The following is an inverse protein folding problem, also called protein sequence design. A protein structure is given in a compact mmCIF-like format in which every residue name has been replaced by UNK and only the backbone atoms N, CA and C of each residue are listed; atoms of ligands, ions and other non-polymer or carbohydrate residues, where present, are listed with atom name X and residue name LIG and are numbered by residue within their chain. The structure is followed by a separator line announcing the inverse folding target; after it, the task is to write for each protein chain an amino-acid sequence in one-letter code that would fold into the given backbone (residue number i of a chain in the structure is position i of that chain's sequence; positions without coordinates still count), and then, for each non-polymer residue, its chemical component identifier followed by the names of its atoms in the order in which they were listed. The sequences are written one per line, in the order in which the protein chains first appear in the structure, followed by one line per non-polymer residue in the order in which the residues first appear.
data_IF_624779871293
#
_entry.id   IF_624779871293
#
_cell.length_a   1.000
_cell.length_b   1.000
_cell.length_c   1.000
_cell.angle_alpha   90.00
_cell.angle_beta   90.00
_cell.angle_gamma   90.00
#
_symmetry.space_group_name_H-M   'P 1'
#
loop_
_entity.id
_entity.type
_entity.pdbx_description
1 polymer ?
#
# COMPACT_ATOMS: atom_id res chain seq x y z
N UNK A 1 30.52 -38.12 -7.63
CA UNK A 1 29.11 -38.10 -6.71
C UNK A 1 28.99 -36.95 -7.16
N UNK A 2 27.70 -36.75 -7.68
CA UNK A 2 26.99 -35.50 -8.20
C UNK A 2 25.86 -35.78 -7.51
N UNK A 3 25.52 -34.48 -6.42
CA UNK A 3 24.46 -33.76 -5.83
C UNK A 3 23.59 -33.07 -6.28
N UNK A 4 22.33 -34.00 -6.91
CA UNK A 4 21.23 -32.85 -7.57
C UNK A 4 20.48 -32.13 -6.51
N UNK A 5 20.35 -31.13 -6.53
CA UNK A 5 19.88 -30.06 -5.75
C UNK A 5 18.52 -30.04 -6.58
N UNK A 6 17.55 -30.93 -5.91
CA UNK A 6 16.14 -30.59 -6.13
C UNK A 6 15.58 -29.61 -5.69
N UNK A 7 14.69 -28.78 -6.93
CA UNK A 7 14.55 -27.29 -6.54
C UNK A 7 12.90 -27.37 -6.69
N UNK A 8 12.17 -27.57 -5.39
CA UNK A 8 10.92 -28.18 -5.17
C UNK A 8 10.27 -27.07 -5.24
N UNK A 9 9.70 -26.88 -6.46
CA UNK A 9 8.48 -26.01 -6.94
C UNK A 9 7.05 -26.08 -6.32
N UNK A 10 7.01 -25.95 -5.04
CA UNK A 10 5.44 -26.04 -4.58
C UNK A 10 4.35 -25.75 -5.58
N UNK A 11 4.18 -26.65 -6.47
CA UNK A 11 2.63 -26.14 -7.50
C UNK A 11 1.23 -26.25 -6.68
N UNK A 12 0.31 -25.05 -6.16
CA UNK A 12 -0.69 -25.04 -6.56
C UNK A 12 -1.71 -25.96 -7.29
N UNK A 13 -2.08 -26.99 -6.27
CA UNK A 13 -3.07 -28.29 -7.22
C UNK A 13 -4.38 -27.55 -6.60
N UNK A 14 -5.39 -26.24 -7.45
CA UNK A 14 -6.54 -26.23 -6.84
C UNK A 14 -6.90 -26.88 -8.68
N UNK A 15 -8.01 -27.37 -8.73
CA UNK A 15 -8.49 -27.80 -9.71
C UNK A 15 -9.35 -26.44 -10.20
N UNK A 16 -8.87 -26.55 -11.78
CA UNK A 16 -10.07 -25.10 -12.05
C UNK A 16 -11.19 -25.21 -11.89
N UNK A 17 -11.75 -24.99 -11.08
CA UNK A 17 -12.92 -25.14 -11.62
C UNK A 17 -13.37 -23.06 -12.01
N UNK A 18 -13.05 -23.09 -13.16
CA UNK A 18 -13.75 -21.59 -13.53
C UNK A 18 -15.40 -21.61 -13.50
N UNK A 19 -15.21 -20.80 -12.63
CA UNK A 19 -16.08 -19.87 -11.34
C UNK A 19 -15.85 -18.89 -12.49
N UNK A 20 -16.43 -18.28 -13.35
CA UNK A 20 -17.26 -17.12 -13.78
C UNK A 20 -16.96 -16.46 -12.51
N UNK A 21 -16.47 -15.76 -11.87
CA UNK A 21 -16.76 -14.94 -10.60
C UNK A 21 -18.00 -14.20 -11.15
N UNK A 22 -19.43 -14.31 -10.38
CA UNK A 22 -20.31 -13.21 -10.34
C UNK A 22 -19.95 -11.92 -9.88
N UNK A 23 -19.01 -11.70 -9.17
CA UNK A 23 -18.69 -10.96 -8.08
C UNK A 23 -17.46 -9.45 -8.71
N UNK A 24 -17.93 -8.57 -8.36
CA UNK A 24 -17.43 -7.54 -8.81
C UNK A 24 -16.13 -6.85 -8.30
N UNK A 25 -15.75 -7.21 -7.06
CA UNK A 25 -14.53 -6.90 -5.68
C UNK A 25 -14.01 -7.70 -5.57
N UNK A 26 -12.91 -8.48 -5.54
CA UNK A 26 -12.28 -8.99 -4.44
C UNK A 26 -11.32 -8.40 -3.29
N UNK A 27 -12.35 -8.62 -2.26
CA UNK A 27 -11.57 -7.79 -1.06
C UNK A 27 -10.06 -8.60 -0.22
N UNK A 28 -8.89 -8.06 -0.50
CA UNK A 28 -7.44 -8.84 -0.12
C UNK A 28 -7.21 -8.31 1.55
N UNK A 29 -7.16 -9.19 2.24
CA UNK A 29 -6.61 -9.20 3.62
C UNK A 29 -5.60 -10.02 3.66
N UNK A 30 -4.18 -9.20 3.60
CA UNK A 30 -2.92 -9.90 4.05
C UNK A 30 -3.23 -10.26 5.71
N UNK A 31 -2.95 -11.04 6.60
CA UNK A 31 -2.92 -11.17 8.05
C UNK A 31 -1.52 -12.12 8.61
N UNK A 32 -0.92 -11.84 9.44
CA UNK A 32 0.26 -12.30 10.37
C UNK A 32 -0.15 -12.32 11.97
N UNK A 33 -0.56 -13.08 12.52
CA UNK A 33 -0.58 -12.99 14.20
C UNK A 33 -1.54 -11.80 14.01
N UNK A 34 -2.60 -11.85 13.47
CA UNK A 34 -3.50 -10.75 13.23
C UNK A 34 -5.00 -10.87 14.34
N UNK A 35 -5.78 -12.23 15.03
CA UNK A 35 -6.38 -12.63 15.20
C UNK A 35 -7.25 -11.88 16.13
N UNK A 36 -6.45 -10.88 16.96
CA UNK A 36 -6.99 -9.87 17.47
C UNK A 36 -7.62 -8.71 17.10
N UNK A 37 -7.57 -8.62 15.50
CA UNK A 37 -8.26 -8.12 14.90
C UNK A 37 -8.83 -8.34 13.60
N UNK A 38 -8.89 -9.09 13.35
CA UNK A 38 -9.69 -9.73 12.73
C UNK A 38 -11.02 -9.89 12.44
N UNK A 39 -11.81 -10.25 13.92
CA UNK A 39 -13.41 -10.66 14.16
C UNK A 39 -14.04 -9.25 13.66
N UNK A 40 -13.62 -8.38 14.20
CA UNK A 40 -13.93 -6.56 13.92
C UNK A 40 -13.98 -6.31 12.40
N UNK A 41 -12.88 -6.96 11.88
CA UNK A 41 -12.73 -6.37 10.63
C UNK A 41 -13.60 -6.96 9.50
N UNK A 42 -13.95 -8.40 9.93
CA UNK A 42 -14.75 -9.58 9.56
C UNK A 42 -16.28 -8.97 9.30
N UNK A 43 -16.50 -8.48 10.71
CA UNK A 43 -17.82 -7.75 11.19
C UNK A 43 -18.43 -6.89 10.32
N UNK A 44 -17.26 -5.96 10.44
CA UNK A 44 -17.42 -4.04 9.56
C UNK A 44 -17.45 -4.85 8.19
N UNK A 45 -17.12 -5.92 7.37
CA UNK A 45 -17.47 -6.31 6.14
C UNK A 45 -18.68 -6.94 5.82
N UNK A 46 -19.25 -7.71 6.78
CA UNK A 46 -20.47 -8.38 6.85
C UNK A 46 -21.78 -7.33 7.06
N UNK A 47 -21.29 -5.82 7.13
CA UNK A 47 -22.57 -5.08 7.04
C UNK A 47 -22.23 -4.30 6.04
N UNK A 48 -21.43 -4.80 5.16
CA UNK A 48 -21.74 -3.79 3.50
C UNK A 48 -23.10 -3.53 3.03
N UNK A 49 -22.85 -2.50 2.79
CA UNK A 49 -24.73 -2.37 1.52
C UNK A 49 -24.82 -3.04 0.65
N UNK A 50 -23.49 -3.28 -0.08
CA UNK A 50 -23.48 -3.73 -1.37
C UNK A 50 -22.88 -5.54 -1.03
N UNK A 51 -23.38 -6.64 -2.13
CA UNK A 51 -22.72 -7.93 -1.45
C UNK A 51 -22.43 -8.74 -2.70
N UNK A 52 -22.14 -8.17 -3.35
CA UNK A 52 -21.71 -8.85 -5.00
C UNK A 52 -19.56 -8.43 -4.80
N UNK A 53 -19.73 -8.88 -3.75
CA UNK A 53 -18.02 -8.86 -3.61
C UNK A 53 -17.81 -10.37 -2.70
N UNK A 54 -16.28 -10.91 -2.64
CA UNK A 54 -16.00 -11.80 -1.89
C UNK A 54 -14.77 -11.17 -1.13
N UNK A 55 -14.03 -12.32 -0.38
CA UNK A 55 -13.55 -12.09 0.89
C UNK A 55 -12.13 -13.00 0.86
N UNK A 56 -11.13 -12.64 0.34
CA UNK A 56 -9.88 -13.42 0.59
C UNK A 56 -9.20 -12.97 1.99
N UNK A 57 -9.43 -13.58 2.83
CA UNK A 57 -7.87 -13.69 3.51
C UNK A 57 -6.58 -14.85 3.16
N UNK A 58 -5.23 -13.95 3.19
CA UNK A 58 -4.06 -14.23 2.99
C UNK A 58 -3.32 -14.59 4.40
N UNK A 59 -3.25 -15.81 4.90
CA UNK A 59 -2.22 -16.06 6.14
C UNK A 59 -1.30 -15.98 5.58
N UNK A 60 -0.20 -15.20 6.13
CA UNK A 60 1.14 -15.46 6.57
C UNK A 60 2.05 -16.14 7.51
N UNK A 61 1.91 -17.86 7.44
CA UNK A 61 2.27 -18.13 8.78
C UNK A 61 2.25 -18.13 9.99
N UNK A 62 0.78 -17.51 10.51
CA UNK A 62 0.47 -17.38 11.75
C UNK A 62 0.54 -18.66 12.39
N UNK A 63 0.70 -18.58 13.31
CA UNK A 63 0.93 -19.26 14.83
C UNK A 63 -0.81 -19.59 15.40
N UNK A 64 -0.50 -20.46 16.63
CA UNK A 64 -1.91 -20.37 17.54
C UNK A 64 -3.12 -20.53 16.91
N UNK A 65 -4.23 -19.48 17.51
CA UNK A 65 -5.57 -19.85 17.38
C UNK A 65 -5.89 -19.14 15.83
N UNK A 66 -5.22 -18.43 15.19
CA UNK A 66 -5.59 -18.03 13.83
C UNK A 66 -5.68 -18.38 13.27
N UNK A 67 -4.93 -19.87 12.76
CA UNK A 67 -5.23 -20.53 12.15
C UNK A 67 -7.19 -21.05 12.27
N UNK A 68 -7.29 -21.67 13.89
CA UNK A 68 -8.25 -22.36 14.01
C UNK A 68 -9.67 -21.40 13.35
N UNK A 69 -8.96 -20.15 14.00
CA UNK A 69 -10.19 -19.48 13.68
C UNK A 69 -10.76 -19.04 12.22
N UNK A 70 -9.83 -18.74 11.25
CA UNK A 70 -10.03 -18.52 10.31
C UNK A 70 -10.39 -20.37 9.54
N UNK A 71 -10.22 -20.93 9.67
CA UNK A 71 -10.91 -22.60 8.81
C UNK A 71 -12.45 -22.06 9.46
N UNK A 72 -12.88 -22.06 10.75
CA UNK A 72 -14.13 -21.84 11.13
C UNK A 72 -14.94 -20.72 10.27
N UNK A 73 -14.23 -19.02 10.54
CA UNK A 73 -14.55 -18.41 9.89
C UNK A 73 -15.07 -18.33 7.98
N UNK A 74 -14.07 -19.17 7.09
CA UNK A 74 -14.70 -19.52 6.35
C UNK A 74 -15.28 -20.68 5.99
N UNK A 75 -15.53 -21.74 6.79
CA UNK A 75 -16.42 -22.62 6.51
C UNK A 75 -18.15 -22.17 7.09
N UNK A 76 -18.42 -20.99 7.69
CA UNK A 76 -19.64 -20.07 7.52
C UNK A 76 -20.19 -19.80 6.37
N UNK A 77 -18.89 -19.35 5.20
CA UNK A 77 -19.79 -18.86 3.94
C UNK A 77 -18.75 -19.17 3.09
N UNK A 78 -18.32 -20.29 2.67
CA UNK A 78 -17.33 -20.90 1.47
C UNK A 78 -17.11 -20.14 0.32
N UNK A 79 -18.80 -19.82 0.01
CA UNK A 79 -18.67 -19.34 -1.49
C UNK A 79 -18.05 -17.78 -1.51
N UNK A 80 -18.52 -17.45 -0.77
CA UNK A 80 -18.17 -15.61 -0.52
C UNK A 80 -16.39 -15.55 0.46
N UNK A 81 -16.13 -16.57 1.43
CA UNK A 81 -15.08 -16.27 1.88
C UNK A 81 -14.35 -17.49 1.49
N UNK A 82 -12.72 -16.90 1.21
CA UNK A 82 -11.25 -18.12 0.78
C UNK A 82 -10.38 -17.86 1.77
N UNK A 83 -9.33 -18.15 1.86
CA UNK A 83 -8.74 -18.73 2.75
C UNK A 83 -7.33 -19.01 2.14
N UNK A 84 -6.26 -18.47 1.86
CA UNK A 84 -4.85 -19.06 1.78
C UNK A 84 -3.91 -19.12 2.87
N UNK A 85 -3.54 -20.27 2.75
CA UNK A 85 -2.20 -19.99 3.95
C UNK A 85 -1.22 -20.65 3.37
N UNK A 86 -0.17 -19.69 3.69
CA UNK A 86 0.82 -19.44 3.23
C UNK A 86 2.00 -20.75 4.41
N UNK A 87 3.06 -21.03 3.88
CA UNK A 87 4.44 -21.50 4.87
C UNK A 87 5.22 -20.99 5.39
N UNK A 88 5.49 -19.90 4.74
CA UNK A 88 6.10 -18.77 5.67
C UNK A 88 5.69 -17.05 5.54
N UNK A 89 6.17 -16.13 6.03
CA UNK A 89 5.54 -15.59 6.44
C UNK A 89 6.48 -14.41 4.95
N UNK A 90 5.53 -13.73 3.33
CA UNK A 90 6.20 -13.25 2.34
C UNK A 90 6.21 -12.16 2.50
N UNK A 91 5.87 -11.53 3.79
CA UNK A 91 5.83 -10.09 3.60
C UNK A 91 4.26 -9.52 3.24
N UNK A 92 3.77 -8.46 2.97
CA UNK A 92 3.06 -7.48 2.62
C UNK A 92 2.61 -7.76 1.06
N UNK A 93 3.93 -7.58 0.41
CA UNK A 93 3.82 -7.52 -1.19
C UNK A 93 3.30 -8.74 -1.84
N UNK A 94 4.22 -9.36 -1.01
CA UNK A 94 4.01 -11.15 -1.39
C UNK A 94 2.47 -11.62 -1.06
N UNK A 95 1.87 -11.36 -0.44
CA UNK A 95 0.54 -12.01 0.42
C UNK A 95 -0.35 -11.35 -1.02
N UNK A 96 -0.15 -9.66 -1.00
CA UNK A 96 -1.04 -8.93 -1.82
C UNK A 96 -1.34 -9.49 -3.32
N UNK A 97 0.19 -9.88 -3.53
CA UNK A 97 0.07 -10.23 -4.98
C UNK A 97 -0.36 -11.72 -4.80
N UNK A 98 -0.81 -12.09 -4.44
CA UNK A 98 -1.32 -13.85 -4.42
C UNK A 98 -2.51 -13.12 -4.44
N UNK A 99 -3.50 -12.79 -3.75
CA UNK A 99 -4.93 -12.16 -4.15
C UNK A 99 -5.61 -11.37 -5.62
N UNK A 100 -4.23 -10.15 -5.70
CA UNK A 100 -3.85 -9.62 -6.71
C UNK A 100 -3.97 -11.03 -8.26
N UNK A 101 -3.27 -11.76 -8.31
CA UNK A 101 -3.12 -12.85 -9.42
C UNK A 101 -4.83 -13.22 -9.44
N UNK A 102 -4.95 -13.91 -8.57
CA UNK A 102 -5.96 -14.27 -8.53
C UNK A 102 -7.64 -13.86 -8.84
N UNK A 103 -7.18 -12.72 -8.66
CA UNK A 103 -8.07 -11.10 -8.57
C UNK A 103 -8.38 -11.17 -10.66
N UNK A 104 -7.24 -11.21 -11.23
CA UNK A 104 -6.95 -11.05 -12.41
C UNK A 104 -6.99 -12.70 -13.28
N UNK A 105 -6.70 -13.96 -12.55
CA UNK A 105 -7.59 -15.13 -13.18
C UNK A 105 -8.76 -15.28 -13.57
N UNK A 106 -9.38 -14.60 -12.38
CA UNK A 106 -11.21 -15.03 -11.93
C UNK A 106 -12.20 -13.81 -12.67
N UNK A 107 -11.09 -12.83 -13.01
CA UNK A 107 -11.35 -11.61 -13.86
C UNK A 107 -12.55 -10.62 -13.01
N UNK A 108 -12.06 -10.39 -12.12
CA UNK A 108 -12.77 -9.54 -10.67
C UNK A 108 -12.41 -7.58 -11.59
N UNK A 109 -13.44 -7.34 -11.29
CA UNK A 109 -13.04 -5.80 -12.15
C UNK A 109 -12.15 -5.12 -11.00
N UNK A 110 -12.08 -5.04 -10.17
CA UNK A 110 -11.51 -4.69 -8.56
C UNK A 110 -11.04 -5.21 -7.66
N UNK A 111 -9.70 -4.76 -7.16
CA UNK A 111 -9.17 -5.79 -6.29
C UNK A 111 -9.22 -4.73 -4.87
N UNK A 112 -9.56 -4.89 -3.66
CA UNK A 112 -9.51 -4.33 -2.59
C UNK A 112 -8.57 -4.79 -2.13
N UNK A 113 -7.56 -3.96 -1.43
CA UNK A 113 -6.41 -4.45 -0.75
C UNK A 113 -7.39 -3.45 1.12
N UNK A 114 -7.29 -4.61 1.64
CA UNK A 114 -7.47 -3.94 3.17
C UNK A 114 -6.50 -4.64 4.03
N UNK A 115 -6.33 -4.04 5.36
CA UNK A 115 -5.30 -4.33 6.72
C UNK A 115 -6.22 -4.99 7.35
N UNK A 116 -6.21 -6.56 8.14
CA UNK A 116 -7.25 -6.35 9.30
C UNK A 116 -7.35 -5.75 10.85
N UNK A 117 -6.59 -4.77 10.48
CA UNK A 117 -6.59 -3.97 11.84
C UNK A 117 -7.46 -2.51 11.35
N UNK A 118 -8.55 -2.59 10.49
CA UNK A 118 -9.35 -1.78 9.85
C UNK A 118 -10.91 -2.09 10.16
N UNK A 119 -11.63 -1.10 10.50
CA UNK A 119 -13.36 -1.22 10.42
C UNK A 119 -13.70 -0.15 9.34
N UNK A 120 -14.29 -0.66 8.15
CA UNK A 120 -15.13 -0.29 6.88
C UNK A 120 -16.17 0.47 7.74
N UNK A 121 -16.92 1.53 6.85
CA UNK A 121 -18.36 2.09 7.28
C UNK A 121 -18.65 1.07 6.22
N UNK A 122 -20.21 0.86 6.51
CA UNK A 122 -20.99 0.13 5.85
C UNK A 122 -21.24 0.40 4.79
N UNK A 123 -21.23 1.80 3.74
CA UNK A 123 -20.98 2.53 2.51
C UNK A 123 -20.20 2.10 1.44
N UNK A 124 -18.80 1.68 2.43
CA UNK A 124 -17.37 1.57 2.01
C UNK A 124 -17.11 1.27 1.02
N UNK A 125 -17.77 -0.27 0.50
CA UNK A 125 -17.46 -1.04 -1.02
C UNK A 125 -17.54 0.02 -1.49
N UNK A 126 -19.43 0.54 -1.85
CA UNK A 126 -20.56 0.92 -2.86
C UNK A 126 -19.57 2.34 -3.20
N UNK A 127 -19.33 2.95 -2.07
CA UNK A 127 -18.39 4.58 -2.45
C UNK A 127 -17.34 4.16 -3.82
N UNK A 128 -16.53 3.27 -3.08
CA UNK A 128 -15.33 3.13 -3.96
C UNK A 128 -15.95 2.43 -5.36
N UNK A 129 -16.69 1.22 -5.26
CA UNK A 129 -16.76 1.09 -6.82
C UNK A 129 -18.00 2.13 -7.10
N UNK A 130 -18.48 2.85 -6.98
CA UNK A 130 -19.21 3.84 -7.24
C UNK A 130 -18.48 5.02 -7.87
N UNK A 131 -17.34 5.57 -7.48
CA UNK A 131 -16.25 6.02 -7.81
C UNK A 131 -15.35 5.58 -8.83
N UNK A 132 -15.39 4.75 -8.74
CA UNK A 132 -14.28 3.78 -10.05
C UNK A 132 -15.57 3.65 -11.48
N UNK A 133 -16.64 3.36 -10.84
CA UNK A 133 -17.44 3.38 -12.30
C UNK A 133 -17.80 4.70 -12.75
N UNK A 134 -17.51 5.94 -12.82
CA UNK A 134 -17.23 7.58 -12.68
C UNK A 134 -16.11 7.58 -13.74
N UNK A 135 -15.37 6.39 -14.04
CA UNK A 135 -14.19 7.12 -15.06
C UNK A 135 -14.22 5.73 -16.36
N UNK A 136 -14.95 6.13 -16.90
CA UNK A 136 -15.08 5.60 -18.33
C UNK A 136 -14.25 4.98 -19.14
N UNK A 137 -13.28 6.31 -19.08
CA UNK A 137 -11.91 6.02 -19.71
C UNK A 137 -10.74 4.99 -18.98
N UNK A 138 -10.96 4.21 -17.81
CA UNK A 138 -9.79 3.82 -16.93
C UNK A 138 -8.61 4.25 -16.50
N UNK A 139 -8.32 5.61 -16.51
CA UNK A 139 -7.39 6.06 -16.37
C UNK A 139 -7.26 6.45 -14.85
N UNK A 140 -8.43 5.50 -13.96
CA UNK A 140 -8.16 5.59 -12.97
C UNK A 140 -7.76 4.57 -12.18
N UNK A 141 -6.13 4.48 -11.75
CA UNK A 141 -5.61 2.75 -11.59
C UNK A 141 -6.12 2.43 -9.40
N UNK A 142 -5.79 3.50 -9.03
CA UNK A 142 -6.41 2.84 -7.87
C UNK A 142 -7.20 4.23 -6.71
N UNK A 143 -7.91 4.15 -6.25
CA UNK A 143 -8.45 4.97 -5.11
C UNK A 143 -8.32 4.64 -2.95
N UNK A 144 -7.38 5.62 -2.86
CA UNK A 144 -7.28 5.67 -1.47
C UNK A 144 -8.35 5.98 -0.87
N UNK A 145 -8.48 5.35 0.26
CA UNK A 145 -9.88 5.63 1.17
C UNK A 145 -9.38 7.05 2.48
N UNK A 146 -10.55 7.14 2.52
CA UNK A 146 -10.70 8.26 4.13
C UNK A 146 -9.86 7.07 5.20
N UNK A 147 -8.75 7.49 5.83
CA UNK A 147 -8.97 6.53 6.79
C UNK A 147 -8.59 7.35 8.07
N UNK A 148 -9.95 7.30 8.82
CA UNK A 148 -9.14 7.52 10.27
C UNK A 148 -9.09 7.37 11.63
N UNK A 149 -8.09 7.74 12.34
CA UNK A 149 -7.97 6.96 13.78
C UNK A 149 -9.22 5.92 14.30
N UNK A 150 -8.71 4.95 14.36
CA UNK A 150 -9.86 4.12 15.38
C UNK A 150 -10.71 4.99 16.65
N UNK A 151 -9.37 4.93 17.35
CA UNK A 151 -9.22 5.44 19.18
C UNK A 151 -9.62 6.90 18.77
N UNK A 152 -9.80 7.77 17.51
CA UNK A 152 -10.66 8.98 17.39
C UNK A 152 -10.49 9.47 16.18
N UNK A 153 -12.03 9.14 15.77
CA UNK A 153 -12.50 8.94 14.22
C UNK A 153 -12.56 10.49 13.88
N UNK A 154 -12.69 11.85 14.62
CA UNK A 154 -12.03 12.67 14.03
C UNK A 154 -10.61 13.07 13.68
N UNK A 155 -10.18 12.38 13.86
CA UNK A 155 -8.56 12.80 13.53
C UNK A 155 -8.43 11.84 11.92
N UNK A 156 -7.70 12.32 11.36
CA UNK A 156 -7.28 11.69 10.12
C UNK A 156 -5.82 10.85 10.53
N UNK A 157 -6.31 9.88 9.78
CA UNK A 157 -4.62 8.46 9.66
C UNK A 157 -4.17 8.62 8.17
N UNK A 158 -4.70 9.22 7.26
CA UNK A 158 -3.94 8.91 6.30
C UNK A 158 -5.42 9.40 4.88
N UNK A 159 -5.21 10.51 4.03
CA UNK A 159 -6.15 10.76 2.83
C UNK A 159 -5.63 11.30 1.80
N UNK A 160 -4.54 9.72 1.49
CA UNK A 160 -3.71 9.46 0.51
C UNK A 160 -2.43 9.91 0.64
N UNK A 161 -1.40 9.09 0.16
CA UNK A 161 0.04 9.42 0.16
C UNK A 161 0.92 10.21 -0.37
N UNK A 162 1.74 10.91 0.10
CA UNK A 162 2.91 11.54 -1.46
C UNK A 162 4.00 11.32 -1.29
N UNK A 163 5.09 11.95 -2.34
CA UNK A 163 6.55 11.82 -2.34
C UNK A 163 7.07 12.81 -2.70
N UNK A 164 8.50 13.34 -2.02
CA UNK A 164 8.97 14.56 -1.88
C UNK A 164 10.17 14.02 -3.12
N UNK A 165 10.68 15.55 -3.35
CA UNK A 165 12.25 15.98 -3.97
C UNK A 165 13.41 15.02 -2.87
N UNK A 166 13.46 15.04 -2.05
CA UNK A 166 13.75 14.12 -0.48
C UNK A 166 13.64 12.70 -0.59
N UNK A 167 13.20 12.01 -1.13
CA UNK A 167 13.02 10.98 -1.02
C UNK A 167 11.93 10.07 0.02
N UNK A 168 10.95 11.10 1.01
CA UNK A 168 10.44 11.10 1.43
C UNK A 168 8.70 11.14 1.26
N UNK A 169 8.03 9.71 1.59
CA UNK A 169 6.88 9.76 1.78
C UNK A 169 6.07 10.50 2.62
N UNK A 170 4.89 11.07 2.93
CA UNK A 170 3.95 11.43 3.69
C UNK A 170 2.81 11.31 3.48
N UNK A 171 2.06 11.27 4.76
CA UNK A 171 0.35 10.76 5.20
C UNK A 171 -0.29 12.58 4.69
N UNK A 172 -0.98 12.64 3.89
CA UNK A 172 -2.03 13.50 3.53
C UNK A 172 -2.93 14.11 4.96
N UNK A 173 -3.12 14.79 5.25
CA UNK A 173 -3.89 14.94 6.55
C UNK A 173 -3.67 14.27 7.98
N UNK A 174 -2.81 13.63 8.12
CA UNK A 174 -2.33 13.07 9.48
C UNK A 174 -2.50 13.96 10.73
N UNK A 175 -3.15 13.68 12.13
CA UNK A 175 -3.84 14.08 12.81
C UNK A 175 -4.37 15.43 12.36
N UNK A 176 -4.59 15.58 11.49
CA UNK A 176 -6.25 17.17 11.14
C UNK A 176 -7.29 16.47 11.48
N UNK A 177 -8.14 17.26 11.73
CA UNK A 177 -9.46 17.11 11.94
C UNK A 177 -10.22 16.96 10.32
N UNK A 178 -10.70 15.48 10.81
CA UNK A 178 -11.42 15.13 9.73
C UNK A 178 -12.69 15.53 8.87
N UNK A 179 -13.08 16.29 9.66
CA UNK A 179 -14.36 17.20 9.03
C UNK A 179 -14.26 18.31 8.60
N UNK A 180 -12.65 18.54 8.55
CA UNK A 180 -12.07 20.01 7.41
C UNK A 180 -12.78 19.57 6.06
N UNK A 181 -12.98 20.71 5.64
CA UNK A 181 -13.77 20.77 3.86
C UNK A 181 -12.83 20.41 3.16
N UNK A 182 -11.27 19.88 3.38
CA UNK A 182 -10.23 20.20 2.23
C UNK A 182 -9.94 18.30 2.18
N UNK A 183 -10.37 17.45 3.49
CA UNK A 183 -10.81 16.43 3.63
C UNK A 183 -11.94 15.64 3.14
N UNK A 184 -12.94 16.40 2.50
CA UNK A 184 -14.01 16.40 1.88
C UNK A 184 -14.39 16.47 1.01
N UNK A 185 -12.97 16.04 0.02
CA UNK A 185 -13.09 16.75 -1.57
C UNK A 185 -12.15 16.00 -1.96
N UNK A 186 -12.62 15.22 -2.98
CA UNK A 186 -11.79 14.32 -3.94
C UNK A 186 -10.39 15.25 -4.65
N UNK A 187 -9.31 14.59 -4.11
CA UNK A 187 -7.81 15.24 -4.80
C UNK A 187 -6.98 13.98 -5.39
N UNK A 188 -6.24 14.61 -6.44
CA UNK A 188 -5.24 13.45 -6.78
C UNK A 188 -4.07 13.47 -6.09
N UNK A 189 -3.82 12.08 -5.18
CA UNK A 189 -2.65 11.67 -4.99
C UNK A 189 -1.50 11.84 -5.48
N UNK A 190 -0.49 11.16 -4.61
CA UNK A 190 0.79 10.31 -5.07
C UNK A 190 0.30 9.21 -5.01
N UNK A 191 0.04 8.88 -4.20
CA UNK A 191 -0.02 7.17 -3.56
C UNK A 191 -1.52 6.58 -2.82
N UNK A 192 -2.24 5.74 -3.00
CA UNK A 192 -3.02 5.13 -2.50
C UNK A 192 -2.39 3.83 -1.28
N UNK A 193 -2.25 4.19 -0.01
CA UNK A 193 -2.43 3.67 1.32
C UNK A 193 -3.12 2.38 1.05
N UNK A 194 -2.08 1.45 0.92
CA UNK A 194 -2.55 0.00 0.03
C UNK A 194 -3.09 -0.82 1.72
N UNK A 195 -2.95 0.11 2.88
CA UNK A 195 -3.89 -1.09 4.09
C UNK A 195 -5.24 -0.51 3.92
N UNK A 196 -6.64 0.32 2.96
CA UNK A 196 -7.30 0.49 2.24
C UNK A 196 -7.76 1.50 1.21
N UNK A 197 -7.09 0.20 0.50
CA UNK A 197 -7.05 1.24 -1.30
C UNK A 197 -8.00 -0.03 -2.21
N UNK A 198 -8.57 0.40 -3.40
CA UNK A 198 -9.22 0.16 -4.02
C UNK A 198 -8.50 0.13 -5.34
N UNK A 199 -8.02 -0.97 -6.02
CA UNK A 199 -7.36 -0.70 -7.66
C UNK A 199 -7.93 -1.64 -8.50
N UNK A 200 -8.39 -0.61 -9.78
CA UNK A 200 -9.09 -1.33 -11.49
C UNK A 200 -7.91 -2.66 -11.90
N UNK A 201 -8.36 -3.71 -11.44
CA UNK A 201 -7.83 -5.20 -11.32
C UNK A 201 -6.85 -5.12 -12.93
N UNK A 202 -7.48 -4.90 -13.68
CA UNK A 202 -6.99 -5.44 -15.48
C UNK A 202 -6.00 -4.39 -15.14
N UNK A 203 -5.82 -3.03 -14.53
CA UNK A 203 -4.74 -2.43 -14.75
C UNK A 203 -3.48 -3.06 -14.65
N UNK A 204 -3.39 -3.61 -13.19
CA UNK A 204 -2.11 -4.75 -12.96
C UNK A 204 -1.35 -5.66 -14.10
N UNK A 205 -2.06 -5.80 -15.03
CA UNK A 205 -1.03 -6.07 -16.36
C UNK A 205 -0.22 -5.03 -17.07
N UNK A 206 -0.60 -3.81 -17.34
CA UNK A 206 0.24 -3.19 -17.56
C UNK A 206 1.53 -2.09 -16.41
N UNK A 207 0.72 -1.97 -15.36
CA UNK A 207 1.25 -1.03 -13.96
C UNK A 207 2.17 -1.87 -13.75
N UNK A 208 2.11 -3.43 -13.30
CA UNK A 208 2.87 -4.76 -13.01
C UNK A 208 2.54 -4.82 -11.58
N UNK A 209 2.54 -5.63 -10.55
CA UNK A 209 2.04 -6.09 -9.45
C UNK A 209 3.03 -5.59 -8.64
N UNK A 210 3.26 -5.57 -6.96
CA UNK A 210 3.83 -5.09 -5.79
C UNK A 210 5.26 -5.50 -5.88
N UNK A 211 6.25 -4.50 -5.64
CA UNK A 211 7.31 -5.65 -5.70
C UNK A 211 7.86 -6.43 -4.65
N UNK A 212 7.93 -7.32 -4.61
CA UNK A 212 8.25 -8.36 -3.77
C UNK A 212 9.27 -8.14 -2.86
N UNK A 213 10.36 -7.86 -3.63
CA UNK A 213 11.69 -6.72 -2.79
C UNK A 213 11.56 -6.31 -1.92
N UNK A 214 10.35 -5.71 -1.75
CA UNK A 214 10.02 -4.38 -0.81
C UNK A 214 9.48 -5.27 0.64
N UNK A 215 9.16 -6.14 0.60
CA UNK A 215 8.45 -7.03 1.61
C UNK A 215 7.31 -6.22 2.20
N UNK A 216 7.48 -5.53 3.01
CA UNK A 216 6.61 -4.15 3.21
C UNK A 216 7.30 -2.55 3.44
N UNK A 217 6.72 -1.31 3.62
CA UNK A 217 7.05 -0.13 3.48
C UNK A 217 7.45 0.58 1.57
N UNK A 218 6.48 1.30 1.45
CA UNK A 218 6.88 2.12 0.04
C UNK A 218 6.76 1.14 -1.41
N UNK A 219 6.11 0.07 -1.14
CA UNK A 219 5.30 -0.94 -2.56
C UNK A 219 4.47 -0.16 -3.27
N UNK A 220 3.67 0.74 -1.99
CA UNK A 220 2.68 1.15 -2.77
C UNK A 220 2.94 2.68 -3.08
N UNK A 221 3.80 3.25 -2.76
CA UNK A 221 4.97 4.49 -3.27
C UNK A 221 5.30 4.10 -4.73
N UNK A 222 5.63 2.71 -4.46
CA UNK A 222 6.33 2.16 -6.53
C UNK A 222 5.28 1.73 -7.27
N UNK A 223 4.44 1.32 -7.00
CA UNK A 223 3.08 0.81 -7.75
C UNK A 223 2.67 2.02 -8.28
N UNK A 224 2.40 2.49 -7.30
CA UNK A 224 1.63 4.30 -7.54
C UNK A 224 2.23 4.87 -8.69
N UNK A 225 3.88 5.11 -8.01
CA UNK A 225 4.72 5.89 -9.34
C UNK A 225 4.81 5.18 -10.03
N UNK A 226 4.83 3.84 -10.49
CA UNK A 226 4.43 3.22 -11.68
C UNK A 226 3.21 3.42 -12.59
N UNK A 227 2.33 3.50 -12.29
CA UNK A 227 1.14 3.93 -12.62
C UNK A 227 0.70 5.26 -12.79
N UNK A 228 1.79 6.45 -12.65
CA UNK A 228 1.68 7.43 -12.81
C UNK A 228 2.75 7.32 -14.21
N UNK A 229 3.97 6.87 -14.21
CA UNK A 229 4.63 6.62 -15.41
C UNK A 229 3.86 6.69 -16.47
N UNK A 230 2.57 5.41 -16.68
CA UNK A 230 2.69 5.03 -17.55
C UNK A 230 0.94 5.76 -18.00
N UNK A 231 0.66 6.53 -16.98
CA UNK A 231 -0.51 7.82 -17.26
C UNK A 231 -1.63 7.75 -16.85
N UNK A 232 -1.68 6.63 -15.39
CA UNK A 232 -3.10 6.62 -14.82
C UNK A 232 -2.90 7.46 -13.57
N UNK A 233 -3.91 7.75 -13.04
CA UNK A 233 -4.32 8.71 -11.80
C UNK A 233 -4.81 7.81 -10.57
N UNK A 234 -4.07 8.12 -9.28
CA UNK A 234 -4.39 7.81 -8.09
C UNK A 234 -5.17 8.31 -7.47
N UNK A 235 -6.32 8.83 -6.67
CA UNK A 235 -7.11 9.46 -6.24
C UNK A 235 -7.70 9.06 -5.06
N UNK A 236 -8.02 10.30 -4.29
CA UNK A 236 -8.08 10.50 -2.67
C UNK A 236 -9.89 10.08 -2.47
N UNK A 237 -10.72 8.99 -2.43
CA UNK A 237 -12.06 8.56 -2.18
C UNK A 237 -12.70 9.32 -0.63
N UNK A 238 -12.95 10.49 -0.47
CA UNK A 238 -13.04 10.87 0.77
C UNK A 238 -14.49 10.18 1.52
N UNK A 239 -15.43 9.79 0.50
CA UNK A 239 -16.79 9.31 1.00
C UNK A 239 -16.34 7.75 1.14
N UNK A 240 -15.43 6.91 0.94
CA UNK A 240 -15.05 5.83 1.59
C UNK A 240 -13.87 6.21 2.75
N UNK A 241 -15.20 5.83 4.15
CA UNK A 241 -14.60 5.63 5.06
C UNK A 241 -14.22 4.55 6.07
N UNK A 242 -12.87 4.66 6.94
CA UNK A 242 -12.55 3.51 7.11
C UNK A 242 -11.88 3.85 8.66
N UNK A 243 -12.10 3.16 9.49
CA UNK A 243 -11.18 3.44 11.29
C UNK A 243 -10.08 2.66 10.15
N UNK A 244 -8.90 3.02 11.24
CA UNK A 244 -7.82 2.30 11.43
C UNK A 244 -7.39 1.90 12.54
N UNK A 245 -6.81 0.97 12.83
CA UNK A 245 -5.63 1.18 14.65
C UNK A 245 -4.31 1.41 14.63
N UNK A 246 -3.54 1.80 13.24
CA UNK A 246 -2.18 2.28 13.09
C UNK A 246 -1.46 1.57 13.81
N UNK A 247 -0.46 1.74 13.17
CA UNK A 247 0.58 0.53 13.76
C UNK A 247 0.75 -0.82 14.54
N UNK A 248 -0.67 -1.14 14.29
CA UNK A 248 -1.44 -2.31 15.03
C UNK A 248 -0.65 -3.78 15.31
N UNK A 249 -0.18 -4.42 13.63
CA UNK A 249 0.57 -5.20 13.94
C UNK A 249 2.22 -4.99 13.76
N UNK A 250 2.69 -3.74 13.83
CA UNK A 250 4.41 -3.31 14.05
C UNK A 250 4.48 -2.91 14.95
N UNK A 251 3.85 -2.79 15.98
CA UNK A 251 3.52 -2.13 17.63
C UNK A 251 4.36 -1.24 18.21
N UNK A 252 5.01 -0.05 17.17
CA UNK A 252 5.73 0.85 17.68
C UNK A 252 6.05 1.93 16.33
N UNK A 253 5.62 3.22 16.56
CA UNK A 253 5.96 4.07 15.02
C UNK A 253 7.24 3.87 14.12
N UNK A 254 8.73 3.62 15.30
CA UNK A 254 10.04 3.43 15.13
C UNK A 254 10.12 2.01 15.78
N UNK A 255 11.08 1.09 14.84
CA UNK A 255 11.84 -0.04 15.92
C UNK A 255 13.00 -0.11 14.01
N UNK A 256 13.61 -1.44 14.31
CA UNK A 256 14.80 -2.10 13.90
C UNK A 256 14.17 -1.97 12.53
N UNK A 257 13.82 -3.14 12.41
CA UNK A 257 13.08 -3.37 11.34
C UNK A 257 12.26 -2.48 10.21
N UNK A 258 11.51 -1.66 10.80
CA UNK A 258 10.71 -0.39 9.96
C UNK A 258 12.23 0.24 9.49
N UNK A 259 12.50 0.46 10.10
CA UNK A 259 13.98 1.47 9.69
C UNK A 259 14.71 1.29 8.44
N UNK A 260 15.27 0.03 8.77
CA UNK A 260 16.03 -0.74 7.82
C UNK A 260 15.56 -0.75 6.51
N UNK A 261 14.18 -1.58 6.76
CA UNK A 261 13.37 -1.66 5.54
C UNK A 261 13.20 -0.60 4.58
N UNK A 262 12.43 0.37 5.58
CA UNK A 262 12.22 1.44 4.74
C UNK A 262 13.30 2.60 3.79
N UNK A 263 14.05 2.12 4.80
CA UNK A 263 15.85 2.98 4.10
C UNK A 263 16.37 1.94 2.78
N UNK A 264 16.23 0.58 2.64
CA UNK A 264 16.41 -0.28 2.03
C UNK A 264 15.80 -0.21 0.66
N UNK A 265 14.00 0.58 1.02
CA UNK A 265 13.29 0.91 -0.29
C UNK A 265 12.92 1.92 -0.50
N UNK A 266 13.47 2.87 0.46
CA UNK A 266 13.77 4.21 -0.86
C UNK A 266 14.56 4.42 -1.80
N UNK A 267 16.06 3.11 -1.35
CA UNK A 267 16.64 2.82 -2.49
C UNK A 267 16.20 2.47 -4.33
N UNK A 268 15.74 1.59 -3.78
CA UNK A 268 15.24 0.52 -4.48
C UNK A 268 14.19 1.11 -5.33
N UNK A 269 13.16 2.16 -5.02
CA UNK A 269 11.74 2.94 -5.15
C UNK A 269 12.52 4.07 -6.00
N UNK A 270 13.44 4.52 -6.28
CA UNK A 270 14.52 5.42 -6.96
C UNK A 270 15.22 4.73 -8.06
N UNK A 271 16.03 3.98 -8.05
CA UNK A 271 16.56 2.68 -9.19
C UNK A 271 15.35 2.41 -9.79
N UNK A 272 14.19 1.80 -9.17
CA UNK A 272 13.43 1.22 -10.31
C UNK A 272 12.49 2.20 -10.80
N UNK A 273 12.34 3.58 -10.54
CA UNK A 273 11.06 4.02 -11.27
C UNK A 273 11.98 5.74 -11.74
N UNK A 274 12.86 5.96 -11.42
CA UNK A 274 13.79 7.68 -11.62
C UNK A 274 14.59 6.75 -12.75
N UNK A 275 14.35 7.57 -14.05
CA UNK A 275 15.41 7.95 -15.13
C UNK A 275 16.82 8.48 -14.82
N UNK A 276 18.01 8.40 -15.43
CA UNK A 276 19.11 8.81 -14.86
C UNK A 276 19.31 10.00 -14.89
N UNK A 277 18.33 10.55 -15.72
CA UNK A 277 18.30 12.13 -15.99
C UNK A 277 17.82 12.92 -14.70
N UNK A 278 16.61 11.91 -14.15
CA UNK A 278 16.12 12.96 -13.35
C UNK A 278 16.68 12.42 -12.09
N UNK A 279 17.22 11.49 -11.64
CA UNK A 279 18.54 11.26 -10.85
C UNK A 279 19.38 11.91 -10.73
N UNK A 280 20.00 12.44 -11.69
CA UNK A 280 20.92 13.72 -11.54
C UNK A 280 20.45 14.70 -11.36
N UNK A 281 19.51 15.47 -11.71
CA UNK A 281 18.68 16.86 -11.42
C UNK A 281 18.56 17.14 -10.12
N UNK A 282 18.24 15.67 -9.51
CA UNK A 282 17.49 15.89 -7.86
C UNK A 282 18.41 14.85 -7.14
N UNK A 283 19.58 15.10 -8.03
CA UNK A 283 20.78 14.27 -6.51
C UNK A 283 21.21 14.57 -5.25
N UNK A 284 21.08 16.80 -5.08
CA UNK A 284 21.24 17.24 -4.39
C UNK A 284 19.97 17.15 -3.27
N UNK A 285 19.31 17.17 -3.52
CA UNK A 285 17.82 17.16 -2.28
C UNK A 285 17.71 15.87 -1.80
N UNK A 286 18.19 14.58 -2.89
CA UNK A 286 18.04 13.33 -2.06
C UNK A 286 19.10 13.04 -1.74
N UNK A 287 20.30 13.48 -1.54
CA UNK A 287 21.52 13.75 -0.86
C UNK A 287 20.79 14.20 0.80
N UNK A 288 20.48 15.38 0.51
CA UNK A 288 20.09 16.29 1.38
C UNK A 288 19.08 14.96 2.22
N UNK A 289 18.14 14.79 1.66
CA UNK A 289 16.30 14.14 2.55
C UNK A 289 17.16 12.98 3.03
N UNK A 290 18.58 12.23 2.53
CA UNK A 290 19.25 10.63 3.54
C UNK A 290 19.84 11.46 4.34
N UNK A 291 20.75 12.17 4.39
CA UNK A 291 21.65 13.02 5.31
C UNK A 291 20.23 13.73 6.56
N UNK A 292 19.38 14.22 6.37
CA UNK A 292 18.81 14.68 7.65
C UNK A 292 18.09 13.85 8.14
N UNK A 293 17.38 12.60 7.40
CA UNK A 293 16.80 11.30 7.92
C UNK A 293 17.88 10.60 8.32
N UNK A 294 18.68 10.50 8.36
CA UNK A 294 20.14 9.28 9.35
C UNK A 294 20.31 10.14 10.35
N UNK A 295 21.29 11.73 10.27
CA UNK A 295 20.73 12.40 11.01
C UNK A 295 19.76 12.56 12.26
N UNK A 296 18.32 12.58 12.08
CA UNK A 296 16.99 12.08 12.61
C UNK A 296 16.91 10.87 13.21
N UNK A 297 17.17 9.65 12.54
CA UNK A 297 17.26 8.54 12.89
C UNK A 297 18.79 8.01 14.35
N UNK A 298 19.75 9.32 13.82
CA UNK A 298 20.74 8.74 15.11
C UNK A 298 20.49 9.35 16.37
N UNK A 299 19.60 10.33 16.32
CA UNK A 299 18.80 10.70 17.64
C UNK A 299 18.06 10.09 18.37
N UNK A 300 17.33 9.49 17.27
CA UNK A 300 16.14 8.08 17.48
C UNK A 300 17.22 6.84 18.30
N UNK A 301 18.07 6.23 18.22
CA UNK A 301 19.02 5.52 18.26
C UNK A 301 18.57 4.45 16.99
N UNK A 302 18.41 4.60 16.20
CA UNK A 302 18.53 3.52 14.82
C UNK A 302 19.36 4.02 13.64
N UNK A 303 20.13 4.87 13.78
CA UNK A 303 20.99 5.50 12.96
C UNK A 303 21.88 4.38 12.20
N UNK A 304 22.80 3.27 12.74
CA UNK A 304 22.98 2.24 12.30
C UNK A 304 22.16 1.61 11.19
N UNK A 305 20.71 0.86 11.90
CA UNK A 305 19.65 0.38 11.26
C UNK A 305 19.50 1.44 9.91
N UNK A 306 19.08 2.13 9.79
CA UNK A 306 18.85 3.29 8.49
C UNK A 306 20.33 3.14 7.64
N UNK A 307 21.75 3.51 8.38
CA UNK A 307 23.01 3.13 7.36
C UNK A 307 22.54 1.62 6.46
N UNK A 308 22.10 1.11 7.31
CA UNK A 308 22.31 -0.47 6.90
C UNK A 308 21.26 -0.49 5.79
N UNK A 309 20.52 -0.07 5.93
CA UNK A 309 19.47 -0.16 4.91
C UNK A 309 19.66 0.70 3.44
N UNK A 310 20.28 2.01 3.41
CA UNK A 310 20.66 2.37 2.61
C UNK A 310 21.84 1.19 1.90
N UNK A 311 22.97 0.84 2.42
CA UNK A 311 24.29 0.21 1.84
C UNK A 311 23.02 -1.24 1.15
N UNK A 312 22.34 -1.67 2.01
CA UNK A 312 21.65 -3.09 1.61
C UNK A 312 20.66 -2.63 0.40
N UNK A 313 19.82 -1.28 0.35
CA UNK A 313 19.84 -1.31 -0.93
C UNK A 313 20.46 -1.13 -2.31
N UNK A 314 21.91 -0.11 -2.05
CA UNK A 314 22.31 0.01 -2.96
C UNK A 314 22.90 -1.41 -3.53
N UNK A 315 23.48 -2.31 -2.85
CA UNK A 315 24.12 -3.44 -2.92
C UNK A 315 22.96 -4.55 -3.44
N UNK A 316 21.90 -4.46 -3.72
CA UNK A 316 20.81 -5.37 -4.16
C UNK A 316 20.02 -4.81 -5.18
N UNK A 317 20.30 -3.64 -5.10
CA UNK A 317 19.43 -2.71 -6.34
C UNK A 317 19.18 -3.55 -7.81
N UNK A 318 20.33 -3.95 -8.03
CA UNK A 318 20.28 -4.82 -9.39
C UNK A 318 19.40 -5.98 -9.70
N UNK A 319 18.80 -6.22 -8.39
CA UNK A 319 17.77 -7.43 -8.11
C UNK A 319 16.13 -6.81 -9.00
N UNK A 320 16.31 -5.84 -8.93
CA UNK A 320 14.73 -5.25 -9.21
C UNK A 320 14.95 -5.14 -10.74
N UNK A 321 13.67 -5.40 -11.32
CA UNK A 321 12.99 -4.92 -12.55
C UNK A 321 12.84 -3.47 -12.31
N UNK A 322 12.87 -3.21 -13.60
CA UNK A 322 13.07 -1.64 -13.79
C UNK A 322 11.97 -1.79 -14.29
N UNK A 323 11.26 -0.26 -14.15
CA UNK A 323 9.65 0.21 -14.91
C UNK A 323 10.76 -0.02 -16.36
N UNK A 324 9.68 0.12 -17.32
CA UNK A 324 9.81 0.45 -18.41
C UNK A 324 10.53 1.65 -19.26
N UNK A 325 11.00 2.39 -18.34
CA UNK A 325 11.33 4.03 -18.80
C UNK A 325 11.12 4.44 -20.18
N UNK A 326 11.99 3.55 -20.64
CA UNK A 326 12.24 3.99 -22.46
C UNK A 326 10.71 4.31 -23.18
N UNK A 327 9.74 3.68 -22.64
CA UNK A 327 8.66 3.58 -23.40
C UNK A 327 8.08 5.21 -22.84
N UNK A 328 8.32 5.46 -21.38
CA UNK A 328 7.75 6.67 -20.96
C UNK A 328 7.68 7.89 -21.78
N UNK A 329 6.65 9.12 -22.16
CA UNK A 329 6.60 10.47 -22.57
C UNK A 329 7.69 11.14 -21.82
N UNK A 330 8.18 11.93 -22.57
CA UNK A 330 9.17 13.06 -21.60
C UNK A 330 8.40 13.71 -20.57
N UNK A 331 7.01 14.60 -21.26
CA UNK A 331 5.93 15.16 -20.19
C UNK A 331 5.41 14.34 -19.48
N UNK A 332 5.94 13.16 -19.40
CA UNK A 332 4.94 12.38 -17.50
C UNK A 332 6.24 12.46 -17.01
N UNK A 333 7.49 12.55 -16.97
CA UNK A 333 8.77 12.70 -16.36
C UNK A 333 8.56 14.52 -15.75
N UNK A 334 8.32 15.08 -16.51
CA UNK A 334 8.17 16.41 -16.25
C UNK A 334 6.75 16.84 -15.09
N UNK A 335 5.73 16.31 -15.56
CA UNK A 335 4.84 16.53 -14.81
C UNK A 335 4.63 15.47 -13.44
N UNK A 336 5.63 14.01 -13.11
CA UNK A 336 5.96 13.65 -11.84
C UNK A 336 7.32 14.77 -11.17
N UNK A 337 8.00 15.35 -11.96
CA UNK A 337 8.97 16.26 -11.21
C UNK A 337 8.10 17.52 -10.39
N UNK A 338 7.35 18.11 -11.11
CA UNK A 338 6.48 19.08 -11.03
C UNK A 338 5.67 18.73 -9.39
N UNK A 339 5.27 17.66 -9.73
CA UNK A 339 4.51 16.60 -8.46
C UNK A 339 5.06 16.32 -7.40
N UNK A 340 6.61 16.35 -7.93
CA UNK A 340 7.22 16.09 -5.94
C UNK A 340 7.77 17.15 -5.53
N UNK A 341 8.07 18.33 -6.00
CA UNK A 341 8.76 19.74 -6.11
C UNK A 341 7.11 20.24 -4.89
N UNK A 342 5.84 20.00 -5.87
CA UNK A 342 4.96 20.98 -5.06
C UNK A 342 4.63 20.42 -3.44
N UNK A 343 4.38 18.36 -3.99
CA UNK A 343 4.59 17.72 -2.36
C UNK A 343 5.99 18.13 -1.44
N UNK A 344 6.41 18.50 -2.10
CA UNK A 344 8.53 18.72 -0.90
C UNK A 344 7.34 20.51 -0.83
N UNK A 345 6.67 21.58 -1.02
CA UNK A 345 6.52 22.55 -0.89
C UNK A 345 5.39 22.25 0.29
N UNK A 346 4.21 21.56 -0.46
CA UNK A 346 3.45 21.41 1.37
C UNK A 346 4.02 20.53 1.77
N UNK A 347 4.93 19.82 2.34
CA UNK A 347 5.66 18.79 3.37
C UNK A 347 6.63 19.94 4.38
N UNK A 348 7.02 21.05 3.34
CA UNK A 348 7.76 22.31 4.42
C UNK A 348 6.29 23.08 4.77
N UNK A 349 5.64 23.37 4.44
CA UNK A 349 4.13 23.86 4.85
C UNK A 349 3.50 23.31 6.06
N UNK A 350 3.93 21.79 6.11
CA UNK A 350 2.77 21.24 7.18
C UNK A 350 3.78 21.50 8.10
N UNK A 351 5.22 20.85 7.98
CA UNK A 351 5.92 21.00 8.86
C UNK A 351 6.02 22.51 9.82
N UNK A 352 5.75 23.83 9.14
CA UNK A 352 5.50 25.03 9.85
C UNK A 352 4.83 25.34 10.84
N UNK A 353 3.69 24.72 10.10
CA UNK A 353 2.08 24.91 10.61
C UNK A 353 2.34 24.21 11.95
N UNK A 354 2.85 23.15 12.66
CA UNK A 354 2.68 21.50 13.17
C UNK A 354 3.81 22.65 14.51
N UNK A 355 5.12 23.27 14.06
CA UNK A 355 5.88 24.14 14.66
C UNK A 355 5.37 25.32 15.04
N UNK A 356 4.51 25.66 14.91
CA UNK A 356 3.87 27.37 14.97
C UNK A 356 2.78 27.10 15.57
N UNK A 357 1.90 25.92 15.92
CA UNK A 357 1.06 25.60 16.53
C UNK A 357 1.55 25.52 18.05
N UNK A 358 2.70 24.77 18.03
CA UNK A 358 2.98 23.97 19.02
C UNK A 358 3.94 25.17 20.00
N UNK A 359 4.54 26.28 19.16
CA UNK A 359 4.60 27.44 20.00
C UNK A 359 3.59 28.75 20.79
N UNK A 360 2.63 27.73 20.39
CA UNK A 360 1.51 29.04 21.00
C UNK A 360 0.48 28.42 21.87
N UNK A 361 0.63 27.36 22.02
CA UNK A 361 0.27 26.39 23.35
C UNK A 361 1.03 26.14 24.47
#
# INVERSE_FOLDING_TARGET
MSTSETTTTHTYRKEPTMRNSHYRTLVVIPNYNGLRFLPDCMEALSRQTVTDFTVLVIDNASGGDDITWLHTWQAEDPARRQLLLNDANLGFSGAVNQGIRLAMEEGYNFTLLLNNDTKVRPDFIEALEKRMDQDPKGRVFALSSKMVKMHDPHEIDDAGDAYTLLGWQFQHGLGECAEKPVWNRETVVFSACAGAAMYRTALFGTVGLFDEHHFAYLEDIDVSYRAQLYGYRVLYCPTAVVEHVGSGTSGSKYNAFKVRLSARNSVYLLYKNMPALMLLVNVLPLLLGFLVKQLFFLRKGFGKEYAAGLLEGIRTRKQLEKAKLKEVPCLRYLSIELRLIDQTLEYVLQLSRKYTAKARG
#
